data_IF_647123377285
#
_entry.id   IF_647123377285
#
_cell.length_a   1.000
_cell.length_b   1.000
_cell.length_c   1.000
_cell.angle_alpha   90.00
_cell.angle_beta   90.00
_cell.angle_gamma   90.00
#
_symmetry.space_group_name_H-M   'P 1'
#
loop_
_entity.id
_entity.type
_entity.pdbx_description
1 polymer ?
#
# COMPACT_ATOMS: atom_id res chain seq x y z
N UNK A 1 -4.37 6.70 -13.76
CA UNK A 1 -2.98 6.40 -14.63
C UNK A 1 -1.51 6.59 -14.31
N UNK A 2 -0.97 5.28 -14.42
CA UNK A 2 0.52 5.93 -14.35
C UNK A 2 1.48 6.35 -15.48
N UNK A 3 2.53 7.04 -15.11
CA UNK A 3 3.05 7.63 -16.37
C UNK A 3 3.57 6.50 -17.65
N UNK A 4 3.61 5.57 -17.31
CA UNK A 4 4.40 4.35 -18.42
C UNK A 4 2.53 3.99 -19.39
N UNK A 5 1.48 4.33 -18.81
CA UNK A 5 -0.27 3.77 -19.25
C UNK A 5 -0.28 4.65 -20.18
N UNK A 6 0.46 6.24 -19.65
CA UNK A 6 0.08 7.23 -20.76
C UNK A 6 1.15 7.81 -21.88
N UNK A 7 2.44 7.52 -21.58
CA UNK A 7 3.18 7.06 -22.55
C UNK A 7 2.53 5.71 -23.21
N UNK A 8 2.10 5.13 -23.39
CA UNK A 8 1.71 4.02 -24.43
C UNK A 8 0.94 4.35 -25.25
N UNK A 9 0.13 5.75 -24.63
CA UNK A 9 -1.32 6.35 -25.69
C UNK A 9 -0.98 7.39 -25.57
N UNK A 10 0.73 7.49 -26.00
CA UNK A 10 1.17 9.03 -26.89
C UNK A 10 0.47 10.51 -26.44
N UNK A 11 0.41 10.59 -24.53
CA UNK A 11 0.24 11.74 -24.17
C UNK A 11 1.51 12.07 -23.94
N UNK A 12 2.12 13.52 -24.20
CA UNK A 12 3.29 14.44 -23.69
C UNK A 12 3.16 14.20 -22.03
N UNK A 13 3.67 14.22 -21.11
CA UNK A 13 3.72 15.01 -20.19
C UNK A 13 5.12 14.77 -19.19
N UNK A 14 4.80 15.19 -17.85
CA UNK A 14 5.92 15.36 -17.05
C UNK A 14 5.78 13.76 -16.32
N UNK A 15 6.77 13.19 -16.39
CA UNK A 15 6.87 12.02 -16.02
C UNK A 15 7.82 11.81 -14.68
N UNK A 16 7.09 12.22 -13.43
CA UNK A 16 7.29 12.66 -12.22
C UNK A 16 6.38 12.27 -11.27
N UNK A 17 6.77 10.80 -10.58
CA UNK A 17 5.97 10.21 -9.43
C UNK A 17 5.39 11.29 -8.67
N UNK A 18 3.86 11.45 -8.66
CA UNK A 18 3.82 12.58 -7.93
C UNK A 18 3.55 12.71 -6.56
N UNK A 19 3.94 11.17 -6.04
CA UNK A 19 3.93 11.21 -4.42
C UNK A 19 5.25 11.54 -4.09
N UNK A 20 6.32 10.98 -5.08
CA UNK A 20 7.83 11.47 -3.81
C UNK A 20 8.49 13.05 -4.81
N UNK A 21 7.93 12.67 -5.91
CA UNK A 21 8.40 14.48 -6.82
C UNK A 21 10.18 13.79 -7.22
N UNK A 22 10.39 12.73 -7.34
CA UNK A 22 11.62 12.85 -7.21
C UNK A 22 12.04 11.99 -8.52
N UNK A 23 11.21 10.87 -9.10
CA UNK A 23 11.40 9.72 -10.05
C UNK A 23 10.53 9.49 -10.98
N UNK A 24 10.44 9.06 -11.74
CA UNK A 24 9.56 8.91 -12.89
C UNK A 24 8.49 7.93 -12.36
N UNK A 25 6.90 8.23 -12.89
CA UNK A 25 6.51 7.37 -12.29
C UNK A 25 5.81 5.68 -12.85
N UNK A 26 6.05 4.94 -12.55
CA UNK A 26 5.91 3.40 -12.75
C UNK A 26 5.34 2.67 -11.98
N UNK A 27 4.64 1.88 -12.13
CA UNK A 27 3.83 0.81 -11.30
C UNK A 27 5.00 0.41 -9.81
N UNK A 28 6.09 -0.18 -10.57
CA UNK A 28 6.61 -1.07 -9.43
C UNK A 28 7.14 0.42 -8.36
N UNK A 29 7.78 1.36 -9.02
CA UNK A 29 8.08 2.77 -7.68
C UNK A 29 6.92 3.21 -7.51
N UNK A 30 5.70 3.56 -7.92
CA UNK A 30 4.66 4.11 -7.19
C UNK A 30 4.21 3.02 -6.36
N UNK A 31 4.27 1.81 -6.40
CA UNK A 31 3.25 1.10 -5.04
C UNK A 31 4.39 0.23 -4.21
N UNK A 32 5.38 0.20 -4.40
CA UNK A 32 7.17 -0.31 -3.64
C UNK A 32 8.01 0.62 -3.10
N UNK A 33 8.49 1.41 -4.04
CA UNK A 33 9.71 2.06 -3.93
C UNK A 33 9.81 3.49 -3.90
N UNK A 34 8.56 4.05 -4.14
CA UNK A 34 8.53 5.56 -3.84
C UNK A 34 8.31 5.84 -2.66
N UNK A 35 9.43 6.71 -1.88
CA UNK A 35 9.51 7.40 -0.51
C UNK A 35 8.32 7.00 0.61
N UNK A 36 6.99 7.52 -0.29
CA UNK A 36 5.74 7.78 0.81
C UNK A 36 5.35 6.36 1.24
N UNK A 37 5.48 5.34 -0.56
CA UNK A 37 4.43 3.88 -0.37
C UNK A 37 6.04 3.06 0.91
N UNK A 38 7.22 3.26 0.47
CA UNK A 38 7.99 2.33 1.55
C UNK A 38 7.94 2.84 2.38
N UNK A 39 7.57 3.83 3.05
CA UNK A 39 6.79 4.17 4.87
C UNK A 39 5.60 2.93 4.88
N UNK A 40 4.87 3.07 4.26
CA UNK A 40 3.73 2.96 4.54
C UNK A 40 4.13 1.20 4.33
N UNK A 41 4.67 0.65 3.90
CA UNK A 41 5.40 -0.58 3.37
C UNK A 41 6.59 -1.25 5.36
N UNK A 42 6.69 -0.07 5.51
CA UNK A 42 7.65 -0.39 6.90
C UNK A 42 6.91 -0.29 7.90
N UNK A 43 5.73 0.59 8.15
CA UNK A 43 4.54 0.60 9.13
C UNK A 43 3.75 -1.22 9.14
N UNK A 44 3.49 -1.60 8.10
CA UNK A 44 2.81 -2.68 7.65
C UNK A 44 4.12 -4.35 8.82
N UNK A 45 5.55 -4.03 8.35
CA UNK A 45 6.62 -4.73 8.55
C UNK A 45 6.92 -4.81 10.23
N UNK A 46 6.52 -3.46 10.66
CA UNK A 46 6.59 -3.46 12.26
C UNK A 46 5.33 -3.76 13.01
N UNK A 47 3.85 -3.63 12.56
CA UNK A 47 2.44 -4.26 12.78
C UNK A 47 2.88 -5.68 13.10
N UNK A 48 3.12 -6.43 12.34
CA UNK A 48 3.43 -7.63 11.86
C UNK A 48 4.88 -8.54 12.66
N UNK A 49 5.47 -7.38 13.13
CA UNK A 49 6.56 -8.03 13.54
C UNK A 49 7.77 -8.84 12.47
N UNK A 50 7.54 -8.26 10.99
CA UNK A 50 8.25 -8.99 10.50
C UNK A 50 9.25 -8.00 9.79
N UNK A 51 10.69 -8.61 9.12
CA UNK A 51 11.55 -8.16 8.65
C UNK A 51 11.20 -8.13 6.74
N UNK A 52 11.12 -7.25 6.09
CA UNK A 52 11.09 -8.24 4.61
C UNK A 52 11.68 -7.06 4.00
N UNK A 53 12.24 -7.39 2.50
CA UNK A 53 12.74 -7.20 1.62
C UNK A 53 11.71 -6.93 0.64
N UNK A 54 11.27 -5.67 -0.19
CA UNK A 54 10.54 -5.60 -1.42
C UNK A 54 11.73 -6.19 -2.53
N UNK A 55 10.43 -6.72 -3.33
CA UNK A 55 11.18 -7.14 -4.72
C UNK A 55 10.99 -5.92 -5.69
N UNK A 56 12.03 -6.05 -6.85
CA UNK A 56 11.89 -4.88 -7.55
C UNK A 56 10.41 -4.31 -8.11
N UNK A 57 9.63 -5.87 -8.72
CA UNK A 57 8.32 -5.63 -8.94
C UNK A 57 7.33 -5.88 -8.55
N UNK A 58 6.01 -5.41 -8.41
CA UNK A 58 4.51 -5.44 -7.79
C UNK A 58 4.41 -7.15 -8.03
N UNK A 59 4.70 -7.43 -8.78
CA UNK A 59 4.09 -9.40 -9.45
C UNK A 59 4.80 -9.77 -8.42
N UNK A 60 6.59 -10.12 -8.69
CA UNK A 60 7.42 -10.68 -7.67
C UNK A 60 7.11 -10.24 -5.74
N UNK A 61 6.87 -9.21 -6.14
CA UNK A 61 6.16 -8.77 -3.99
C UNK A 61 5.08 -9.59 -4.07
N UNK A 62 4.08 -9.43 -4.52
CA UNK A 62 2.51 -9.89 -4.72
C UNK A 62 2.99 -11.80 -4.88
N UNK A 63 4.11 -12.45 -5.03
CA UNK A 63 4.01 -13.45 -5.33
C UNK A 63 4.66 -14.19 -3.97
N UNK A 64 6.10 -13.30 -3.60
CA UNK A 64 6.66 -14.18 -2.33
C UNK A 64 5.60 -13.92 -1.46
N UNK A 65 4.71 -12.61 -0.92
CA UNK A 65 3.79 -12.54 -0.02
C UNK A 65 2.51 -13.83 0.02
N UNK A 66 1.99 -13.80 -1.54
CA UNK A 66 0.96 -15.10 -1.38
C UNK A 66 2.03 -16.18 -0.55
N UNK A 67 3.26 -16.66 -1.06
CA UNK A 67 4.18 -17.93 -0.62
C UNK A 67 4.33 -17.75 0.89
N UNK A 68 4.47 -16.68 1.62
CA UNK A 68 4.62 -17.08 2.82
C UNK A 68 3.46 -16.82 3.62
N UNK A 69 2.42 -16.73 2.93
CA UNK A 69 1.14 -17.43 3.97
C UNK A 69 0.68 -19.09 3.91
N UNK A 70 1.62 -19.72 3.35
CA UNK A 70 1.67 -21.25 3.65
C UNK A 70 2.38 -21.57 4.65
N UNK A 71 2.58 -20.27 5.61
CA UNK A 71 2.62 -20.71 6.86
C UNK A 71 2.14 -20.23 8.03
N UNK A 72 1.40 -18.85 7.36
CA UNK A 72 0.85 -17.87 8.57
C UNK A 72 -0.87 -18.32 7.29
N UNK A 73 -1.66 -18.64 7.82
CA UNK A 73 -3.11 -18.47 7.76
C UNK A 73 -3.88 -17.65 7.99
N UNK A 74 -3.10 -16.35 7.94
CA UNK A 74 -4.21 -15.06 7.87
C UNK A 74 -5.09 -14.86 6.92
N UNK A 75 -6.28 -14.45 6.69
CA UNK A 75 -6.89 -13.69 5.77
C UNK A 75 -6.19 -12.80 5.45
N UNK A 76 -5.79 -11.79 7.14
CA UNK A 76 -6.19 -10.41 6.96
C UNK A 76 -4.53 -10.20 6.28
N UNK A 77 -3.47 -11.29 6.06
CA UNK A 77 -1.78 -10.66 5.28
C UNK A 77 -2.28 -10.63 4.19
N UNK A 78 -3.12 -11.26 3.73
CA UNK A 78 -3.80 -11.61 2.23
C UNK A 78 -4.31 -10.46 1.49
N UNK A 79 -5.58 -9.19 2.28
CA UNK A 79 -5.76 -8.14 2.86
C UNK A 79 -4.95 -7.11 2.57
N UNK A 80 -3.28 -7.17 2.86
CA UNK A 80 -2.72 -5.78 3.24
C UNK A 80 -2.05 -5.20 1.76
N UNK A 81 -1.32 -6.43 1.11
CA UNK A 81 -1.76 -6.03 -0.45
C UNK A 81 -2.37 -4.66 -0.61
N UNK A 82 -3.31 -5.39 -0.77
CA UNK A 82 -4.62 -5.12 -1.87
C UNK A 82 -5.03 -3.67 -1.01
N UNK A 83 -5.29 -3.72 0.19
CA UNK A 83 -5.85 -2.21 0.85
C UNK A 83 -4.46 -1.19 1.01
N UNK A 84 -3.26 -1.58 0.75
CA UNK A 84 -2.32 -0.71 0.92
C UNK A 84 -1.95 -0.09 -0.30
N UNK A 85 -1.94 -0.73 -1.15
CA UNK A 85 -1.89 -0.22 -2.95
C UNK A 85 -3.11 0.44 -3.49
N UNK A 86 -4.34 0.30 -2.32
CA UNK A 86 -5.43 0.81 -3.25
C UNK A 86 -5.43 2.21 -2.55
N UNK A 87 -4.87 2.15 -0.98
CA UNK A 87 -4.57 3.59 0.05
C UNK A 87 -3.51 4.48 -1.24
N UNK A 88 -2.71 3.92 -1.61
CA UNK A 88 -1.72 4.63 -2.30
C UNK A 88 -2.11 4.91 -4.04
N UNK A 89 -2.76 4.32 -4.58
CA UNK A 89 -3.63 5.00 -5.68
C UNK A 89 -4.37 5.80 -5.42
N UNK A 90 -5.65 5.67 -4.60
CA UNK A 90 -6.26 7.03 -4.46
C UNK A 90 -5.50 8.04 -3.80
N UNK A 91 -4.24 7.80 -3.24
CA UNK A 91 -4.16 9.26 -3.04
C UNK A 91 -2.83 9.95 -4.16
N UNK A 92 -2.85 8.99 -5.17
CA UNK A 92 -2.12 9.50 -6.09
C UNK A 92 -3.06 10.25 -7.36
N UNK A 93 -4.25 9.29 -7.41
CA UNK A 93 -5.20 10.01 -7.82
C UNK A 93 -5.97 11.22 -7.45
N UNK A 94 -5.75 11.53 -5.90
CA UNK A 94 -6.51 12.85 -5.64
C UNK A 94 -4.91 14.06 -5.39
N UNK A 95 -4.16 13.50 -5.31
CA UNK A 95 -2.61 14.12 -5.75
C UNK A 95 -2.94 14.80 -7.20
N UNK A 96 -3.50 14.19 -8.15
CA UNK A 96 -3.47 14.70 -9.22
C UNK A 96 -4.32 15.38 -9.91
N UNK A 97 -5.66 15.26 -9.66
CA UNK A 97 -7.15 15.45 -9.84
C UNK A 97 -7.29 16.44 -8.74
N UNK A 98 -7.21 16.56 -7.52
CA UNK A 98 -7.84 17.47 -6.80
C UNK A 98 -6.66 18.29 -6.23
N UNK A 99 -5.53 17.96 -6.71
CA UNK A 99 -4.61 19.09 -6.25
C UNK A 99 -4.59 19.06 -4.35
N UNK A 100 -4.61 18.22 -3.74
CA UNK A 100 -4.61 18.21 -2.20
C UNK A 100 -3.90 17.05 -1.76
N UNK A 101 -2.88 16.82 -0.43
CA UNK A 101 -2.40 15.99 -0.74
C UNK A 101 -2.87 15.74 0.98
N UNK A 102 -2.23 13.99 1.45
CA UNK A 102 -2.56 13.89 2.79
C UNK A 102 -1.00 13.62 3.16
N UNK A 103 -0.73 13.90 4.98
CA UNK A 103 0.18 13.49 5.59
C UNK A 103 0.85 12.68 5.55
N UNK A 104 1.66 11.88 5.69
CA UNK A 104 2.04 10.56 6.17
C UNK A 104 1.46 9.91 7.21
N UNK A 105 1.20 10.89 8.02
CA UNK A 105 0.35 10.42 9.47
C UNK A 105 -1.24 9.94 8.99
N UNK A 106 -1.74 11.01 7.66
CA UNK A 106 -2.71 11.15 7.79
C UNK A 106 -3.13 9.68 6.74
N UNK A 107 -2.05 9.16 5.69
CA UNK A 107 -1.69 8.03 4.97
C UNK A 107 -2.10 7.05 5.85
N UNK A 108 -1.10 6.85 7.06
CA UNK A 108 -1.14 5.88 7.78
C UNK A 108 -2.48 5.45 8.62
N UNK A 109 -3.07 6.28 8.89
CA UNK A 109 -4.63 6.32 9.18
C UNK A 109 -5.60 5.72 8.32
N UNK A 110 -5.32 6.27 7.17
CA UNK A 110 -6.13 6.18 6.07
C UNK A 110 -6.31 4.50 6.07
N UNK A 111 -4.92 3.82 6.38
CA UNK A 111 -4.57 2.70 5.57
C UNK A 111 -5.36 1.54 6.93
N UNK A 112 -4.65 2.14 8.16
CA UNK A 112 -5.05 1.55 8.96
C UNK A 112 -6.72 1.10 9.72
N UNK A 113 -7.02 2.39 9.04
CA UNK A 113 -8.80 2.21 9.25
C UNK A 113 -9.36 1.71 7.87
N UNK A 114 -8.87 1.78 7.08
CA UNK A 114 -9.06 0.62 5.48
C UNK A 114 -9.19 -0.25 6.34
N UNK A 115 -7.81 -0.84 6.54
CA UNK A 115 -7.57 -2.23 6.71
C UNK A 115 -7.80 -3.27 7.91
N UNK A 116 -8.68 -2.47 8.97
CA UNK A 116 -9.76 -2.87 9.63
C UNK A 116 -11.00 -2.90 9.54
N UNK A 117 -11.55 -1.85 8.56
CA UNK A 117 -13.02 -2.08 7.95
C UNK A 117 -13.41 -3.08 6.96
N UNK A 118 -12.26 -3.01 6.17
CA UNK A 118 -12.02 -4.63 5.48
C UNK A 118 -12.61 -5.70 5.89
N UNK A 119 -11.21 -5.92 6.38
CA UNK A 119 -11.19 -6.98 7.99
C UNK A 119 -12.34 -7.34 8.95
N UNK A 120 -13.23 -6.15 8.82
CA UNK A 120 -14.54 -6.40 10.06
C UNK A 120 -16.12 -6.80 8.93
N UNK A 121 -15.48 -5.96 7.32
CA UNK A 121 -16.77 -6.12 6.45
C UNK A 121 -16.70 -7.88 6.44
N UNK A 122 -15.24 -8.72 5.80
CA UNK A 122 -15.15 -10.03 5.49
C UNK A 122 -15.25 -11.18 7.01
N UNK A 123 -15.47 -10.38 8.31
CA UNK A 123 -15.24 -11.19 9.26
C UNK A 123 -14.08 -12.01 9.82
N UNK A 124 -12.95 -11.15 9.56
CA UNK A 124 -12.07 -11.75 9.69
C UNK A 124 -11.33 -11.25 11.10
N UNK A 125 -12.03 -10.70 11.87
CA UNK A 125 -11.74 -9.83 13.30
C UNK A 125 -12.52 -9.78 13.86
N UNK A 126 -12.55 -9.67 15.30
CA UNK A 126 -13.73 -9.64 16.18
C UNK A 126 -13.51 -8.67 17.22
N UNK A 127 -12.59 -7.89 16.65
CA UNK A 127 -11.90 -6.64 17.56
C UNK A 127 -12.84 -5.55 17.69
N UNK A 128 -12.90 -4.76 18.94
CA UNK A 128 -14.22 -3.26 18.96
C UNK A 128 -13.20 -2.13 18.19
N UNK A 129 -11.88 -1.89 18.68
CA UNK A 129 -11.26 -1.05 18.04
C UNK A 129 -10.14 -0.73 17.43
N UNK A 130 -9.56 0.35 17.01
CA UNK A 130 -8.61 0.01 15.80
C UNK A 130 -7.42 -0.24 16.47
N UNK A 131 -7.04 0.18 17.23
CA UNK A 131 -5.65 -0.46 18.62
C UNK A 131 -5.83 -1.09 18.67
N UNK A 132 -7.00 -2.59 19.60
CA UNK A 132 -6.57 -3.81 19.20
C UNK A 132 -6.90 -4.43 18.13
N UNK A 133 -7.20 -3.49 17.30
CA UNK A 133 -7.32 -4.88 15.79
C UNK A 133 -5.54 -4.76 15.38
N UNK A 134 -5.00 -3.61 15.32
CA UNK A 134 -3.62 -3.59 15.03
C UNK A 134 -2.60 -4.60 16.16
N UNK A 135 -2.89 -4.34 17.39
CA UNK A 135 -1.83 -4.85 18.36
C UNK A 135 -2.31 -6.91 17.67
N UNK A 136 -3.45 -6.76 17.03
CA UNK A 136 -3.52 -8.48 17.41
C UNK A 136 -2.76 -9.16 16.03
N UNK A 137 -2.40 -8.11 14.94
CA UNK A 137 -1.74 -8.35 13.69
C UNK A 137 -0.26 -8.72 14.14
N UNK A 138 -0.10 -8.49 15.13
CA UNK A 138 1.82 -9.35 15.39
C UNK A 138 1.72 -10.97 15.12
N UNK A 139 2.70 -11.57 14.15
CA UNK A 139 3.17 -12.44 13.91
C UNK A 139 4.21 -13.36 15.04
#
# INVERSE_FOLDING_TARGET
MTGDNLRLRGFDFVDWCIMCRCCGEIVDHLLLHCGKAYRLWCFVYRIFGISWVPSCKVSDFLFSWWNWLEKHSSYIWNLVPLCLMWCIWKERNRRTFEDWDRSEDQLLALFSGSLFNWARAWGLTSSDSLPLFLSSLSL
#
